data_IF_952526349982
#
_entry.id   IF_952526349982
#
_cell.length_a   1.000
_cell.length_b   1.000
_cell.length_c   1.000
_cell.angle_alpha   90.00
_cell.angle_beta   90.00
_cell.angle_gamma   90.00
#
_symmetry.space_group_name_H-M   'P 1'
#
loop_
_entity.id
_entity.type
_entity.pdbx_description
1 polymer ?
#
# COMPACT_ATOMS: atom_id res chain seq x y z
N UNK A 1 8.20 6.68 -1.72
CA UNK A 1 9.33 5.90 -2.51
C UNK A 1 9.04 4.35 -1.95
N UNK A 2 7.94 4.19 -0.86
CA UNK A 2 7.92 2.02 -0.92
C UNK A 2 6.84 1.80 -2.60
N UNK A 3 6.07 2.67 -2.82
CA UNK A 3 5.17 2.63 -3.15
C UNK A 3 5.61 2.37 -5.15
N UNK A 4 6.37 3.33 -5.12
CA UNK A 4 6.72 3.29 -6.26
C UNK A 4 8.21 2.54 -6.98
N UNK A 5 8.93 1.66 -5.93
CA UNK A 5 9.27 0.54 -5.76
C UNK A 5 8.69 -0.64 -6.30
N UNK A 6 7.51 -0.76 -5.19
CA UNK A 6 5.99 -1.85 -5.58
C UNK A 6 5.55 -1.47 -7.40
N UNK A 7 5.16 -0.35 -7.64
CA UNK A 7 5.07 -0.12 -9.05
C UNK A 7 5.87 -0.99 -10.00
N UNK A 8 7.41 -0.77 -9.68
CA UNK A 8 8.34 -0.92 -10.54
C UNK A 8 8.86 -3.31 -10.39
N UNK A 9 7.72 -3.35 -9.39
CA UNK A 9 7.38 -5.16 -9.52
C UNK A 9 7.62 -5.47 -10.94
N UNK A 10 7.74 -6.17 -11.58
CA UNK A 10 7.25 -6.89 -13.07
C UNK A 10 7.06 -8.24 -13.00
N UNK A 11 7.35 -8.74 -11.52
CA UNK A 11 7.06 -10.22 -11.31
C UNK A 11 5.72 -10.58 -10.48
N UNK A 12 4.40 -10.68 -11.00
CA UNK A 12 3.64 -10.71 -10.06
C UNK A 12 3.69 -11.87 -8.82
N UNK A 13 4.11 -12.84 -8.24
CA UNK A 13 4.50 -13.37 -8.04
C UNK A 13 5.53 -13.17 -6.40
N UNK A 14 6.20 -11.98 -6.86
CA UNK A 14 6.67 -10.95 -5.99
C UNK A 14 5.71 -9.69 -5.02
N UNK A 15 4.31 -9.95 -6.02
CA UNK A 15 3.38 -8.33 -5.47
C UNK A 15 2.90 -8.72 -4.24
N UNK A 16 2.60 -9.77 -3.81
CA UNK A 16 1.77 -10.37 -2.41
C UNK A 16 2.42 -9.94 -1.52
N UNK A 17 3.93 -10.55 -1.29
CA UNK A 17 5.05 -10.14 -0.54
C UNK A 17 4.93 -8.91 -0.30
N UNK A 18 5.24 -8.32 -1.17
CA UNK A 18 5.96 -6.67 -1.13
C UNK A 18 4.66 -5.95 -0.73
N UNK A 19 3.65 -6.07 -1.22
CA UNK A 19 2.07 -5.66 -0.86
C UNK A 19 1.67 -5.51 0.53
N UNK A 20 2.01 -6.92 1.65
CA UNK A 20 1.78 -7.16 2.84
C UNK A 20 3.07 -6.08 3.53
N UNK A 21 4.16 -6.59 3.00
CA UNK A 21 5.22 -5.61 3.42
C UNK A 21 4.64 -4.46 3.95
N UNK A 22 4.19 -3.49 3.03
CA UNK A 22 4.00 -1.94 2.67
C UNK A 22 2.36 -1.82 3.40
N UNK A 23 1.61 -2.27 3.34
CA UNK A 23 0.99 -2.50 4.55
C UNK A 23 1.17 -2.64 5.90
N UNK A 24 1.94 -3.56 5.92
CA UNK A 24 2.24 -3.52 7.68
C UNK A 24 3.09 -2.58 8.14
N UNK A 25 4.23 -2.05 7.35
CA UNK A 25 4.93 -0.88 7.97
C UNK A 25 4.64 0.53 7.47
N UNK A 26 3.10 0.87 6.72
CA UNK A 26 2.85 2.06 6.65
C UNK A 26 1.54 2.39 6.70
N UNK A 27 0.67 1.19 6.37
CA UNK A 27 -0.86 1.06 6.56
C UNK A 27 -2.10 0.92 7.55
N UNK A 28 -1.29 -0.19 8.23
CA UNK A 28 -1.66 -1.16 9.44
C UNK A 28 -2.27 0.01 10.48
N UNK A 29 -3.29 -0.15 11.41
CA UNK A 29 -3.43 0.66 12.27
C UNK A 29 -2.20 -0.05 13.01
N UNK A 30 -1.42 -0.89 13.06
CA UNK A 30 -0.47 -0.91 14.16
C UNK A 30 1.37 -0.69 13.63
N UNK A 31 1.06 0.41 12.23
CA UNK A 31 2.35 -0.22 12.08
C UNK A 31 3.09 1.11 12.64
N UNK A 32 3.97 1.10 12.63
CA UNK A 32 5.12 2.12 13.62
C UNK A 32 5.15 3.31 13.13
N UNK A 33 5.17 3.27 11.98
CA UNK A 33 5.23 4.24 10.37
C UNK A 33 4.29 4.62 9.90
N UNK A 34 2.56 4.23 10.58
CA UNK A 34 1.37 4.81 10.20
C UNK A 34 2.05 6.18 9.27
N UNK A 35 1.00 5.83 8.14
CA UNK A 35 0.71 7.50 7.45
C UNK A 35 -0.48 7.79 7.65
N UNK A 36 -0.37 9.29 7.77
CA UNK A 36 -2.03 9.78 8.29
C UNK A 36 -3.02 9.15 6.87
N UNK A 37 -3.93 8.05 7.34
CA UNK A 37 -4.43 8.03 6.03
C UNK A 37 -6.31 8.23 6.78
N UNK A 38 -6.92 8.10 5.50
CA UNK A 38 -8.28 8.30 6.11
C UNK A 38 -8.87 6.71 6.22
N UNK A 39 -9.63 6.23 6.82
CA UNK A 39 -10.33 4.90 7.05
C UNK A 39 -10.95 3.97 6.15
N UNK A 40 -11.57 5.07 4.88
CA UNK A 40 -12.02 4.78 3.93
C UNK A 40 -10.86 3.85 2.94
N UNK A 41 -10.11 5.04 2.61
CA UNK A 41 -8.65 4.63 1.84
C UNK A 41 -7.78 3.92 2.52
N UNK A 42 -7.61 3.19 3.83
CA UNK A 42 -7.16 2.34 4.46
C UNK A 42 -8.17 0.73 4.08
N UNK A 43 -9.33 1.30 4.59
CA UNK A 43 -9.88 -0.04 4.15
C UNK A 43 -10.28 -0.83 2.59
N UNK A 44 -9.99 0.32 1.38
CA UNK A 44 -10.05 0.13 0.27
C UNK A 44 -8.25 -0.27 -0.26
N UNK A 45 -7.36 -0.06 0.34
CA UNK A 45 -5.77 -0.47 0.38
C UNK A 45 -5.71 -2.22 0.76
N UNK A 46 -6.60 -2.41 1.82
CA UNK A 46 -6.91 -3.58 2.52
C UNK A 46 -7.80 -4.69 1.57
N UNK A 47 -8.90 -4.24 1.14
CA UNK A 47 -8.88 -5.12 -0.18
C UNK A 47 -8.43 -4.98 -1.28
N UNK A 48 -7.14 -4.74 -1.69
CA UNK A 48 -6.36 -4.34 -2.59
C UNK A 48 -5.41 -5.41 -2.77
N UNK A 49 -5.05 -5.35 -1.07
CA UNK A 49 -3.75 -6.74 -0.89
C UNK A 49 -3.80 -8.06 -1.28
N UNK A 50 -5.44 -8.28 -1.33
CA UNK A 50 -6.29 -9.67 -0.92
C UNK A 50 -6.34 -9.86 -3.10
N UNK A 51 -5.55 -9.08 -3.37
CA UNK A 51 -5.74 -9.25 -5.18
C UNK A 51 -4.57 -8.00 -5.65
N UNK A 52 -3.65 -7.75 -5.03
CA UNK A 52 -2.36 -6.98 -5.52
C UNK A 52 -1.91 -7.00 -6.88
N UNK A 53 -2.33 -5.85 -7.11
CA UNK A 53 -1.85 -5.22 -8.39
C UNK A 53 -0.61 -3.91 -8.17
N UNK A 54 -0.39 -3.36 -9.73
CA UNK A 54 0.63 -2.50 -9.22
C UNK A 54 0.10 -1.06 -9.17
N UNK A 55 -1.31 -0.84 -8.99
CA UNK A 55 -2.17 0.16 -8.49
C UNK A 55 -2.99 0.14 -6.80
N UNK A 56 -2.46 -1.33 -6.32
CA UNK A 56 -2.71 -1.44 -4.87
C UNK A 56 -2.81 -0.38 -4.08
N UNK A 57 -1.45 0.57 -3.70
CA UNK A 57 -1.28 1.48 -2.98
C UNK A 57 -1.40 3.14 -3.73
N UNK A 58 -2.13 3.42 -5.07
CA UNK A 58 -2.02 4.66 -5.54
C UNK A 58 -3.24 5.43 -5.12
N UNK A 59 -4.07 4.95 -4.02
CA UNK A 59 -5.32 5.85 -3.37
C UNK A 59 -4.25 6.32 -2.18
N UNK A 60 -3.69 5.47 -1.52
CA UNK A 60 -2.83 5.79 -0.57
C UNK A 60 -1.90 6.36 -0.88
N UNK A 61 -1.17 6.60 -1.67
CA UNK A 61 0.25 7.25 -2.18
C UNK A 61 -0.37 9.17 -2.79
N UNK A 62 -1.45 9.08 -2.96
CA UNK A 62 -1.74 9.86 -3.32
C UNK A 62 -2.31 11.03 -2.69
N UNK A 63 -3.19 10.15 -1.67
CA UNK A 63 -3.53 10.34 -0.43
C UNK A 63 -2.74 11.41 0.93
N UNK A 64 -1.23 10.95 0.95
CA UNK A 64 -0.29 10.89 1.48
C UNK A 64 0.33 12.80 0.80
N UNK A 65 0.33 12.00 -0.44
CA UNK A 65 0.93 13.47 -1.39
C UNK A 65 0.53 14.74 -1.28
N UNK A 66 -1.22 14.69 -0.94
CA UNK A 66 -1.82 15.64 -1.14
C UNK A 66 -2.02 16.49 0.54
N UNK A 67 -1.18 15.52 1.38
CA UNK A 67 -1.58 16.46 2.87
C UNK A 67 -0.33 17.37 3.18
#
# INVERSE_FOLDING_TARGET
>A
LACENYKKIKTPAKLPEQAQKIYEDFISVEATREVNLDSTTREETSNNILQPTSSTFDEAQHRIFIL
#
